data_IF_701943964326
#
_entry.id   IF_701943964326
#
_cell.length_a   1.000
_cell.length_b   1.000
_cell.length_c   1.000
_cell.angle_alpha   90.00
_cell.angle_beta   90.00
_cell.angle_gamma   90.00
#
_symmetry.space_group_name_H-M   'P 1'
#
loop_
_entity.id
_entity.type
_entity.pdbx_description
1 polymer ?
#
# COMPACT_ATOMS: atom_id res chain seq x y z
N UNK A 1 4.32 33.44 -3.24
CA UNK A 1 4.78 33.34 -4.76
C UNK A 1 5.23 34.36 -4.73
N UNK A 2 6.63 35.10 -5.30
CA UNK A 2 6.57 35.94 -6.17
C UNK A 2 7.78 35.74 -7.53
N UNK A 3 6.55 35.60 -8.85
CA UNK A 3 6.66 35.63 -10.01
C UNK A 3 7.60 36.56 -10.40
N UNK A 4 8.75 36.54 -10.49
CA UNK A 4 9.72 37.57 -11.47
C UNK A 4 10.32 37.17 -12.90
N UNK A 5 9.52 37.93 -13.76
CA UNK A 5 9.76 37.53 -15.15
C UNK A 5 10.46 39.01 -15.46
N UNK A 6 12.04 38.59 -16.17
CA UNK A 6 13.01 39.60 -16.68
C UNK A 6 12.87 39.22 -18.16
N UNK A 7 12.52 39.86 -18.67
CA UNK A 7 12.11 39.97 -20.41
C UNK A 7 13.53 40.32 -21.26
N UNK A 8 14.36 39.21 -21.77
CA UNK A 8 15.29 39.65 -22.59
C UNK A 8 16.18 38.17 -22.56
N UNK A 9 15.94 37.21 -21.97
CA UNK A 9 15.69 35.27 -22.23
C UNK A 9 14.46 34.83 -21.30
N UNK A 10 13.80 33.84 -21.88
CA UNK A 10 13.03 33.22 -21.37
C UNK A 10 13.69 32.23 -20.34
N UNK A 11 14.46 32.71 -19.11
CA UNK A 11 14.98 31.93 -17.74
C UNK A 11 13.46 32.47 -17.15
N UNK A 12 12.77 31.11 -16.36
CA UNK A 12 12.07 31.52 -15.57
C UNK A 12 12.53 31.21 -14.01
N UNK A 13 12.68 32.07 -13.17
CA UNK A 13 12.99 32.03 -11.50
C UNK A 13 12.24 31.87 -10.60
N UNK A 14 12.72 30.70 -9.77
CA UNK A 14 11.62 30.33 -9.20
C UNK A 14 12.07 30.24 -7.40
N UNK A 15 11.82 31.52 -6.94
CA UNK A 15 12.36 31.07 -5.76
C UNK A 15 11.09 30.64 -4.53
N UNK A 16 11.76 30.39 -3.64
CA UNK A 16 11.03 29.06 -2.58
C UNK A 16 11.68 29.64 -0.92
N UNK A 17 10.71 30.38 -0.04
CA UNK A 17 10.75 31.29 1.18
C UNK A 17 10.82 29.80 1.86
N UNK A 18 11.95 29.31 2.72
CA UNK A 18 11.83 28.28 3.49
C UNK A 18 11.90 29.30 5.09
N UNK A 19 10.72 28.10 5.94
CA UNK A 19 10.82 28.78 7.57
C UNK A 19 12.46 27.98 8.05
N UNK A 20 12.58 27.47 7.64
CA UNK A 20 13.90 26.73 7.87
C UNK A 20 14.77 26.54 7.49
N UNK A 21 16.37 26.43 7.96
CA UNK A 21 17.27 26.10 6.98
C UNK A 21 17.36 24.51 6.90
N UNK A 22 17.72 24.65 5.34
CA UNK A 22 17.55 22.68 4.57
C UNK A 22 19.07 22.30 3.87
N UNK A 23 18.89 21.62 3.52
CA UNK A 23 19.90 21.20 2.79
C UNK A 23 19.22 20.52 1.53
N UNK A 24 19.11 21.61 0.06
CA UNK A 24 18.81 21.25 -1.15
C UNK A 24 19.84 20.21 -1.73
N UNK A 25 19.32 18.78 -2.42
CA UNK A 25 19.68 18.58 -3.38
C UNK A 25 18.63 18.51 -5.01
N UNK A 26 19.52 18.37 -6.06
CA UNK A 26 18.26 19.05 -7.30
C UNK A 26 19.05 17.65 -8.19
N UNK A 27 18.28 17.34 -9.12
CA UNK A 27 18.03 16.54 -9.96
C UNK A 27 17.31 16.57 -11.20
N UNK A 28 17.54 16.66 -12.57
CA UNK A 28 16.52 16.69 -13.16
C UNK A 28 16.26 15.54 -14.42
N UNK A 29 14.92 15.24 -14.60
CA UNK A 29 14.11 14.03 -14.77
C UNK A 29 14.19 14.44 -16.65
N UNK A 30 14.41 13.76 -17.33
CA UNK A 30 14.13 13.37 -19.08
C UNK A 30 12.79 13.49 -19.04
N UNK A 31 12.05 14.22 -20.26
CA UNK A 31 10.60 14.27 -20.45
C UNK A 31 10.31 12.49 -20.87
N UNK A 32 8.93 12.28 -20.45
CA UNK A 32 8.29 10.86 -20.72
C UNK A 32 6.93 11.26 -21.41
N UNK A 33 6.30 10.01 -22.04
CA UNK A 33 5.14 10.03 -22.63
C UNK A 33 4.18 10.94 -22.12
N UNK A 34 4.16 11.59 -20.40
CA UNK A 34 3.02 11.95 -19.82
C UNK A 34 3.44 13.31 -19.17
N UNK A 35 4.92 13.37 -19.25
CA UNK A 35 5.53 15.02 -18.48
C UNK A 35 6.79 15.03 -19.57
N UNK A 36 6.67 16.75 -19.52
CA UNK A 36 7.89 17.10 -20.09
C UNK A 36 9.37 16.86 -19.26
N UNK A 37 10.32 17.63 -19.04
CA UNK A 37 11.28 17.84 -18.56
C UNK A 37 11.07 18.42 -17.13
N UNK A 38 11.48 17.73 -15.75
CA UNK A 38 11.17 17.58 -14.88
C UNK A 38 12.26 18.03 -14.17
N UNK A 39 12.40 19.22 -12.73
CA UNK A 39 13.68 19.63 -12.42
C UNK A 39 13.07 18.68 -10.76
N UNK A 40 13.60 18.30 -9.87
CA UNK A 40 13.52 17.85 -8.81
C UNK A 40 14.18 18.68 -7.43
N UNK A 41 13.63 18.94 -6.47
CA UNK A 41 14.32 18.98 -5.80
C UNK A 41 14.16 18.93 -4.70
N UNK A 42 15.13 18.03 -3.26
CA UNK A 42 14.46 17.20 -2.31
C UNK A 42 15.28 18.44 -1.08
N UNK A 43 14.78 18.59 -0.31
CA UNK A 43 14.81 19.86 1.10
C UNK A 43 14.66 18.48 2.03
N UNK A 44 16.38 18.65 2.50
CA UNK A 44 16.40 17.75 3.89
C UNK A 44 16.80 18.23 5.45
N UNK A 45 15.91 18.07 6.12
CA UNK A 45 16.17 19.58 7.46
C UNK A 45 17.27 19.22 7.99
N UNK A 46 17.80 17.63 7.95
CA UNK A 46 19.46 17.84 8.82
C UNK A 46 20.45 17.89 7.54
N UNK A 47 21.59 18.37 7.81
CA UNK A 47 22.38 18.48 7.35
C UNK A 47 23.58 16.87 6.71
N UNK A 48 23.64 15.97 8.16
CA UNK A 48 23.89 14.92 7.66
C UNK A 48 23.20 14.01 7.01
N UNK A 49 21.86 13.85 6.44
CA UNK A 49 21.52 13.53 5.28
C UNK A 49 21.87 13.90 4.01
N UNK A 50 22.37 14.62 3.72
CA UNK A 50 23.32 14.99 2.63
C UNK A 50 25.01 14.63 2.54
N UNK A 51 25.33 13.68 3.13
CA UNK A 51 26.65 13.35 3.01
C UNK A 51 27.10 12.25 2.17
N UNK A 52 27.52 12.38 1.33
CA UNK A 52 27.81 10.82 0.47
C UNK A 52 28.38 9.85 1.40
N UNK A 53 28.16 7.92 1.12
CA UNK A 53 28.29 7.34 1.74
C UNK A 53 29.64 7.20 1.88
N UNK A 54 30.50 6.78 3.11
CA UNK A 54 31.91 6.86 2.88
C UNK A 54 31.98 5.35 2.23
N UNK A 55 33.30 5.07 1.26
CA UNK A 55 33.42 4.30 1.07
C UNK A 55 34.46 3.44 2.47
N UNK A 56 34.63 1.70 2.54
CA UNK A 56 34.88 1.15 3.54
C UNK A 56 36.18 1.14 3.55
N UNK A 57 36.66 1.29 4.55
CA UNK A 57 38.28 1.22 5.39
C UNK A 57 38.03 0.42 6.69
N UNK A 58 38.88 -0.52 6.32
CA UNK A 58 39.13 -1.08 7.90
C UNK A 58 40.50 -0.45 9.06
N UNK A 59 39.42 -0.25 10.05
CA UNK A 59 40.39 0.16 11.23
C UNK A 59 39.68 0.00 12.57
N UNK A 60 39.84 -1.37 13.46
CA UNK A 60 39.90 -1.30 14.68
C UNK A 60 40.37 -0.81 15.33
N UNK A 61 39.77 0.58 16.40
CA UNK A 61 40.05 1.11 17.38
C UNK A 61 39.29 1.22 18.80
N UNK A 62 39.55 0.74 19.74
CA UNK A 62 39.21 0.24 21.27
C UNK A 62 38.69 1.99 21.57
N UNK A 63 37.31 1.91 21.51
CA UNK A 63 37.11 3.54 22.15
C UNK A 63 36.88 3.25 24.18
N UNK A 64 36.74 3.78 24.77
CA UNK A 64 36.74 3.78 26.01
C UNK A 64 35.75 4.20 26.18
N UNK A 65 35.08 3.48 27.43
CA UNK A 65 33.75 3.60 28.17
C UNK A 65 32.83 5.08 28.39
N UNK A 66 32.02 5.98 28.13
CA UNK A 66 32.01 7.32 28.62
C UNK A 66 30.97 6.68 29.49
N UNK A 67 30.84 6.89 31.16
CA UNK A 67 30.02 7.10 32.09
C UNK A 67 28.29 7.11 31.91
N UNK A 68 27.61 6.54 32.02
CA UNK A 68 26.65 7.10 31.99
C UNK A 68 25.64 7.86 32.86
N UNK A 69 24.85 8.60 32.43
CA UNK A 69 24.67 9.76 33.83
C UNK A 69 22.68 9.08 33.86
N UNK A 70 22.43 8.77 35.73
CA UNK A 70 21.22 8.22 35.31
C UNK A 70 20.21 9.21 35.96
N UNK A 71 20.09 10.09 35.23
CA UNK A 71 18.76 11.55 35.24
C UNK A 71 18.52 11.91 33.84
N UNK A 72 17.88 10.46 33.29
CA UNK A 72 16.85 11.17 32.61
C UNK A 72 15.24 10.67 33.03
N UNK A 73 14.63 11.55 32.80
CA UNK A 73 13.13 10.86 33.14
C UNK A 73 12.66 10.24 32.42
N UNK A 74 12.03 9.00 33.05
CA UNK A 74 12.07 7.72 32.40
C UNK A 74 10.46 8.29 32.55
N UNK A 75 9.91 8.61 31.10
CA UNK A 75 8.83 8.67 30.09
C UNK A 75 7.85 7.06 30.59
N UNK A 76 7.02 7.24 31.90
CA UNK A 76 6.45 6.06 31.51
C UNK A 76 5.26 6.03 30.49
N UNK A 77 5.34 5.12 29.41
CA UNK A 77 4.72 4.88 28.84
C UNK A 77 3.44 4.61 29.17
N UNK A 78 2.18 5.12 28.98
CA UNK A 78 0.94 4.55 29.52
C UNK A 78 0.69 3.21 29.05
N UNK A 79 0.15 2.17 30.07
CA UNK A 79 0.03 0.92 29.71
C UNK A 79 -0.40 0.16 28.63
N UNK A 80 -0.58 -0.60 27.61
CA UNK A 80 -1.48 -1.13 26.68
C UNK A 80 -2.65 -0.87 27.34
N UNK A 81 -3.92 -0.76 26.72
CA UNK A 81 -4.77 -0.97 26.56
C UNK A 81 -5.33 -2.03 27.29
N UNK A 82 -6.09 -2.83 28.35
CA UNK A 82 -5.97 -3.86 28.22
C UNK A 82 -6.72 -4.84 27.24
N UNK A 83 -6.28 -5.97 27.14
CA UNK A 83 -6.31 -7.17 26.01
C UNK A 83 -8.05 -7.92 26.63
N UNK A 84 -8.88 -7.29 25.09
CA UNK A 84 -9.87 -7.69 25.46
C UNK A 84 -10.73 -9.15 25.93
N UNK A 85 -11.10 -9.09 27.33
CA UNK A 85 -11.18 -10.28 28.40
C UNK A 85 -12.26 -11.19 27.79
N UNK A 86 -12.05 -11.61 26.71
CA UNK A 86 -12.89 -12.26 26.07
C UNK A 86 -12.46 -12.98 24.99
N UNK A 87 -12.85 -14.08 24.53
CA UNK A 87 -12.55 -14.90 22.95
C UNK A 87 -13.18 -14.23 22.02
N UNK A 88 -13.24 -13.17 21.55
CA UNK A 88 -14.01 -12.13 20.26
C UNK A 88 -13.65 -13.52 19.17
N UNK A 89 -14.39 -13.34 17.80
CA UNK A 89 -13.47 -13.87 16.68
C UNK A 89 -12.84 -12.87 16.46
N UNK A 90 -11.83 -13.63 15.43
CA UNK A 90 -11.05 -12.74 14.25
C UNK A 90 -11.82 -12.22 13.67
N UNK A 91 -11.95 -10.64 13.86
CA UNK A 91 -13.12 -10.13 11.73
C UNK A 91 -11.80 -9.96 10.93
N UNK A 92 -12.20 -10.78 10.22
CA UNK A 92 -11.18 -10.61 8.37
C UNK A 92 -12.00 -9.67 7.49
N UNK A 93 -11.89 -8.39 7.31
CA UNK A 93 -12.52 -7.88 5.75
C UNK A 93 -11.59 -8.12 4.81
N UNK A 94 -12.68 -8.80 4.25
CA UNK A 94 -11.97 -8.62 2.33
C UNK A 94 -13.12 -8.30 1.58
N UNK A 95 -12.30 -7.51 1.34
CA UNK A 95 -12.44 -6.46 -0.11
C UNK A 95 -12.29 -7.45 -1.35
N UNK A 96 -13.31 -6.91 -2.02
CA UNK A 96 -13.23 -7.36 -3.64
C UNK A 96 -13.02 -6.11 -4.44
N UNK A 97 -11.92 -6.11 -5.08
CA UNK A 97 -11.57 -4.80 -6.13
C UNK A 97 -12.44 -4.46 -7.12
N UNK A 98 -12.62 -3.51 -7.39
CA UNK A 98 -13.50 -2.72 -8.24
C UNK A 98 -15.24 -2.58 -8.13
N UNK A 99 -16.43 -2.97 -9.07
CA UNK A 99 -16.92 -3.33 -8.93
C UNK A 99 -18.13 -2.00 -9.62
N UNK A 100 -19.27 -2.21 -9.88
CA UNK A 100 -20.45 -1.40 -10.64
C UNK A 100 -19.55 -0.61 -12.32
N UNK A 101 -19.47 0.53 -11.90
CA UNK A 101 -19.47 1.49 -13.32
C UNK A 101 -17.38 1.04 -13.47
N UNK A 102 -17.18 0.44 -12.56
CA UNK A 102 -15.36 0.07 -12.31
C UNK A 102 -15.25 -1.32 -13.02
N UNK A 103 -15.48 -1.70 -13.83
CA UNK A 103 -14.91 -3.48 -14.80
C UNK A 103 -13.46 -4.29 -14.11
N UNK A 104 -12.80 -3.39 -13.45
CA UNK A 104 -11.31 -3.81 -13.65
C UNK A 104 -10.93 -3.70 -14.65
N UNK A 105 -9.62 -5.12 -14.85
CA UNK A 105 -8.68 -5.54 -15.44
C UNK A 105 -9.95 -6.12 -16.53
N UNK A 106 -9.57 -6.54 -18.05
CA UNK A 106 -10.69 -7.59 -18.72
C UNK A 106 -9.93 -8.35 -19.30
N UNK A 107 -10.51 -9.97 -19.19
CA UNK A 107 -9.77 -10.54 -20.11
C UNK A 107 -10.26 -11.19 -21.43
N UNK A 108 -9.25 -11.72 -22.28
CA UNK A 108 -9.51 -11.88 -23.66
C UNK A 108 -10.99 -12.85 -23.79
N UNK A 109 -11.60 -13.22 -23.26
CA UNK A 109 -13.16 -13.56 -23.31
C UNK A 109 -13.86 -12.55 -22.46
N UNK A 110 -14.25 -11.63 -22.53
CA UNK A 110 -15.18 -10.32 -21.60
C UNK A 110 -15.36 -10.81 -20.23
N UNK A 111 -14.44 -11.44 -19.83
CA UNK A 111 -14.18 -11.71 -18.05
C UNK A 111 -13.76 -10.06 -17.41
N UNK A 112 -14.53 -9.86 -16.75
CA UNK A 112 -13.98 -8.46 -15.62
C UNK A 112 -13.53 -8.98 -14.52
N UNK A 113 -12.44 -8.67 -14.33
CA UNK A 113 -11.65 -8.29 -12.78
C UNK A 113 -13.11 -8.64 -11.47
N UNK A 114 -13.15 -7.30 -11.58
CA UNK A 114 -14.51 -6.99 -10.84
C UNK A 114 -15.86 -8.57 -10.52
N UNK A 115 -15.72 -9.52 -11.27
CA UNK A 115 -16.82 -10.71 -11.17
C UNK A 115 -15.51 -11.31 -10.70
N UNK A 116 -14.59 -11.69 -11.33
CA UNK A 116 -13.94 -12.72 -10.98
C UNK A 116 -13.56 -13.07 -9.23
N UNK A 117 -12.88 -11.15 -8.78
CA UNK A 117 -12.40 -11.08 -7.85
C UNK A 117 -13.67 -11.61 -6.50
N UNK A 118 -15.03 -10.57 -6.72
CA UNK A 118 -16.08 -11.29 -6.21
C UNK A 118 -16.39 -12.40 -6.12
N UNK A 119 -16.23 -13.42 -6.86
CA UNK A 119 -16.33 -14.84 -6.67
C UNK A 119 -15.39 -15.21 -5.69
N UNK A 120 -13.89 -15.00 -5.80
CA UNK A 120 -13.37 -15.17 -5.16
C UNK A 120 -13.43 -15.11 -3.17
N UNK A 121 -13.61 -13.63 -3.33
CA UNK A 121 -13.98 -13.05 -2.44
C UNK A 121 -15.00 -13.71 -1.33
N UNK A 122 -16.09 -13.96 -1.95
CA UNK A 122 -17.04 -14.86 -1.41
C UNK A 122 -16.76 -16.68 -0.61
N UNK A 123 -16.23 -17.10 -2.23
CA UNK A 123 -15.54 -18.37 -1.09
C UNK A 123 -14.49 -17.89 -0.27
N UNK A 124 -13.65 -17.21 0.21
CA UNK A 124 -12.97 -17.03 0.74
C UNK A 124 -13.50 -16.84 2.12
N UNK A 125 -14.68 -15.84 1.75
CA UNK A 125 -15.54 -15.31 3.22
C UNK A 125 -16.07 -16.66 3.55
N UNK A 126 -16.78 -17.75 2.94
CA UNK A 126 -17.42 -18.87 3.03
C UNK A 126 -16.33 -19.95 4.14
N UNK A 127 -15.32 -19.73 3.63
CA UNK A 127 -14.12 -21.03 3.90
C UNK A 127 -13.92 -20.44 5.27
N UNK A 128 -13.69 -19.34 5.40
CA UNK A 128 -13.15 -18.16 6.84
C UNK A 128 -14.47 -18.65 7.83
N UNK A 129 -15.43 -17.97 7.60
CA UNK A 129 -16.44 -18.51 8.20
C UNK A 129 -16.79 -19.54 8.90
N UNK A 130 -15.88 -21.06 7.93
CA UNK A 130 -16.62 -22.21 8.54
C UNK A 130 -15.32 -22.43 10.04
N UNK A 131 -14.72 -21.56 10.33
CA UNK A 131 -13.00 -21.68 10.60
C UNK A 131 -13.86 -21.26 12.55
N UNK A 132 -13.73 -21.75 13.04
CA UNK A 132 -13.70 -21.95 14.57
C UNK A 132 -12.84 -20.38 15.28
N UNK A 133 -13.31 -19.48 15.94
CA UNK A 133 -12.74 -18.02 15.92
C UNK A 133 -12.34 -17.27 15.13
N UNK A 134 -13.08 -17.34 14.19
CA UNK A 134 -12.90 -16.20 13.11
C UNK A 134 -14.26 -15.62 12.16
N UNK A 135 -14.44 -14.97 11.87
CA UNK A 135 -15.72 -14.47 10.86
C UNK A 135 -15.07 -13.33 9.95
N UNK A 136 -15.50 -13.25 8.51
CA UNK A 136 -15.39 -12.97 7.76
C UNK A 136 -16.20 -12.05 6.96
N UNK A 137 -16.10 -10.39 6.52
CA UNK A 137 -16.94 -9.35 6.10
C UNK A 137 -16.64 -9.23 5.05
N UNK A 138 -17.86 -9.22 3.95
CA UNK A 138 -17.00 -8.26 2.87
C UNK A 138 -17.86 -6.77 2.49
N UNK A 139 -15.88 -6.37 1.80
CA UNK A 139 -17.19 -4.85 1.84
C UNK A 139 -17.93 -4.60 0.55
N UNK A 140 -17.96 -5.71 -0.32
CA UNK A 140 -19.05 -5.61 -1.41
C UNK A 140 -19.88 -6.96 -1.34
N UNK A 141 -21.24 -6.83 -1.33
CA UNK A 141 -22.24 -8.00 -1.60
C UNK A 141 -22.41 -8.60 -2.99
N UNK A 142 -22.44 -7.28 -3.98
CA UNK A 142 -22.60 -7.51 -5.15
C UNK A 142 -22.00 -6.84 -6.22
N UNK A 143 -22.38 -5.74 -7.90
CA UNK A 143 -21.76 -5.31 -8.10
C UNK A 143 -22.32 -4.19 -8.51
N UNK A 144 -21.43 -3.17 -7.43
CA UNK A 144 -21.28 -1.85 -7.11
C UNK A 144 -19.95 -1.50 -6.62
N UNK A 145 -19.97 0.23 -6.81
CA UNK A 145 -18.65 0.59 -7.02
C UNK A 145 -18.42 1.28 -5.16
N UNK A 146 -17.39 1.10 -5.12
CA UNK A 146 -16.95 1.36 -3.67
C UNK A 146 -15.50 2.31 -3.76
N UNK A 147 -15.74 3.93 -3.52
CA UNK A 147 -14.36 4.67 -3.52
C UNK A 147 -13.26 3.42 -2.55
N UNK A 148 -11.59 3.86 -2.75
CA UNK A 148 -11.09 2.89 -2.31
C UNK A 148 -10.50 3.46 -0.82
N UNK A 149 -11.05 4.78 -0.36
CA UNK A 149 -11.24 5.03 0.86
C UNK A 149 -12.82 4.76 1.62
N UNK A 150 -13.78 4.42 1.52
CA UNK A 150 -15.10 4.27 1.61
C UNK A 150 -15.00 2.44 1.70
N UNK A 151 -13.59 1.44 1.02
CA UNK A 151 -13.51 -0.01 1.86
C UNK A 151 -12.50 -0.13 2.98
N UNK A 152 -11.71 0.88 3.22
CA UNK A 152 -11.09 1.01 4.36
C UNK A 152 -12.00 1.53 5.76
N UNK A 153 -12.73 2.65 5.46
CA UNK A 153 -13.74 2.97 6.18
C UNK A 153 -15.03 1.91 6.44
N UNK A 154 -15.27 1.07 5.92
CA UNK A 154 -15.88 -0.60 6.01
C UNK A 154 -15.28 -1.07 6.87
N UNK A 155 -14.13 -1.69 6.93
CA UNK A 155 -13.45 -2.41 7.30
C UNK A 155 -12.96 -1.87 9.49
N UNK A 156 -13.11 -0.45 8.87
CA UNK A 156 -13.11 -0.13 10.20
C UNK A 156 -14.49 -0.25 10.96
N UNK A 157 -15.59 0.21 10.23
CA UNK A 157 -16.63 -0.08 10.99
C UNK A 157 -17.44 -1.65 11.55
N UNK A 158 -16.83 -1.99 10.55
CA UNK A 158 -17.12 -3.66 11.15
C UNK A 158 -16.14 -4.53 12.40
N UNK A 159 -14.66 -3.34 12.48
CA UNK A 159 -14.08 -3.72 13.53
C UNK A 159 -12.99 -4.41 13.04
N UNK A 160 -12.57 -4.93 11.53
CA UNK A 160 -11.51 -5.42 11.15
C UNK A 160 -10.34 -5.76 12.05
N UNK A 161 -9.60 -7.14 12.20
CA UNK A 161 -8.59 -6.94 12.70
C UNK A 161 -7.23 -7.57 11.73
N UNK A 162 -7.81 -7.91 10.80
CA UNK A 162 -7.06 -7.85 9.19
C UNK A 162 -8.41 -7.60 7.69
N UNK A 163 -7.29 -6.43 6.71
CA UNK A 163 -8.05 -6.41 5.75
C UNK A 163 -7.61 -6.85 4.46
N UNK A 164 -7.83 -7.71 3.64
CA UNK A 164 -7.10 -8.66 2.24
C UNK A 164 -7.88 -7.77 1.17
N UNK A 165 -7.32 -6.68 0.48
CA UNK A 165 -8.10 -6.96 -0.72
C UNK A 165 -7.60 -7.95 -1.90
N UNK A 166 -8.54 -8.26 -3.00
CA UNK A 166 -8.61 -9.21 -3.65
C UNK A 166 -8.31 -8.50 -5.00
N UNK A 167 -7.72 -8.71 -5.71
CA UNK A 167 -7.27 -8.38 -7.51
C UNK A 167 -7.07 -9.19 -8.31
N UNK A 168 -6.57 -9.04 -9.77
CA UNK A 168 -7.05 -10.23 -10.87
C UNK A 168 -6.14 -9.03 -11.49
N UNK A 169 -5.24 -8.35 -11.69
CA UNK A 169 -4.92 -6.68 -12.31
C UNK A 169 -4.93 -8.04 -14.03
N UNK A 170 -4.68 -6.70 -14.94
CA UNK A 170 -4.00 -6.78 -16.56
C UNK A 170 -2.48 -6.08 -15.91
N UNK A 171 -1.32 -7.49 -16.20
CA UNK A 171 0.27 -6.51 -16.89
C UNK A 171 0.14 -6.38 -17.76
N UNK A 172 1.18 -5.77 -18.09
CA UNK A 172 1.67 -4.89 -19.58
C UNK A 172 1.95 -6.11 -19.97
N UNK A 173 2.32 -7.25 -19.73
CA UNK A 173 2.62 -8.51 -20.99
C UNK A 173 1.46 -9.34 -20.80
N UNK A 174 0.93 -10.30 -21.37
CA UNK A 174 -0.01 -11.04 -21.28
C UNK A 174 0.57 -12.04 -21.21
N UNK A 175 1.63 -12.27 -21.42
CA UNK A 175 2.85 -13.62 -20.91
C UNK A 175 2.78 -13.61 -19.40
N UNK A 176 2.32 -12.58 -18.10
CA UNK A 176 2.67 -12.53 -16.98
C UNK A 176 1.42 -13.62 -16.21
N UNK A 177 2.05 -14.57 -15.37
CA UNK A 177 1.53 -15.39 -14.87
C UNK A 177 1.80 -15.46 -13.27
N UNK A 178 0.97 -15.93 -12.18
CA UNK A 178 0.86 -16.66 -11.25
C UNK A 178 0.61 -14.97 -9.98
N UNK A 179 0.37 -15.35 -8.50
CA UNK A 179 -0.45 -14.73 -8.00
C UNK A 179 1.28 -13.59 -7.11
N UNK A 180 0.62 -12.67 -6.55
CA UNK A 180 1.23 -11.77 -5.80
C UNK A 180 0.83 -11.01 -4.20
N UNK A 181 1.43 -10.73 -3.29
CA UNK A 181 1.04 -10.29 -2.79
C UNK A 181 1.47 -9.07 -2.30
N UNK A 182 0.89 -8.05 -1.82
CA UNK A 182 1.78 -6.55 -1.11
C UNK A 182 1.04 -5.87 -0.38
N UNK A 183 2.08 -5.00 0.22
CA UNK A 183 1.59 -4.33 1.32
C UNK A 183 1.81 -2.66 1.50
N UNK A 184 1.53 -2.12 1.89
CA UNK A 184 1.86 -0.82 1.88
C UNK A 184 2.79 -0.03 1.90
N UNK A 185 3.77 0.86 1.41
CA UNK A 185 4.74 1.60 1.55
C UNK A 185 4.61 2.90 1.63
N UNK A 186 4.84 3.91 1.96
CA UNK A 186 5.35 5.28 2.13
C UNK A 186 6.25 5.78 2.17
N UNK A 187 7.30 4.88 1.57
CA UNK A 187 8.70 5.23 1.22
C UNK A 187 9.07 4.99 0.13
N UNK A 188 7.79 4.42 -1.16
CA UNK A 188 8.09 4.22 -2.72
C UNK A 188 7.78 2.54 -2.75
N UNK A 189 7.92 2.44 -4.32
CA UNK A 189 7.32 0.91 -4.40
C UNK A 189 8.86 -0.07 -4.30
N UNK A 190 8.78 -0.89 -3.96
CA UNK A 190 9.65 -2.11 -3.78
C UNK A 190 10.31 -2.56 -5.12
N UNK A 191 9.50 -2.21 -6.48
CA UNK A 191 9.98 -2.56 -7.77
C UNK A 191 9.19 -1.44 -8.28
N UNK A 192 8.89 -1.62 -9.90
CA UNK A 192 8.21 -0.81 -11.04
C UNK A 192 6.75 -1.34 -11.40
N UNK A 193 7.25 -2.78 -10.97
CA UNK A 193 5.70 -3.79 -11.26
C UNK A 193 5.00 -3.33 -10.02
N UNK A 194 5.44 -3.33 -9.26
CA UNK A 194 4.83 -2.65 -7.93
C UNK A 194 4.14 -1.50 -8.14
N UNK A 195 4.73 -0.45 -8.38
CA UNK A 195 4.69 1.23 -8.57
C UNK A 195 3.70 0.70 -9.44
N UNK A 196 3.52 0.46 -10.78
CA UNK A 196 2.53 0.38 -11.78
C UNK A 196 1.37 -0.32 -11.47
N UNK A 197 1.82 -1.19 -10.59
CA UNK A 197 0.19 -1.47 -10.21
C UNK A 197 -0.53 -0.45 -9.23
N UNK A 198 0.25 -0.39 -8.15
CA UNK A 198 -0.39 0.55 -7.39
C UNK A 198 -1.16 2.02 -7.80
N UNK A 199 -0.43 2.47 -8.83
CA UNK A 199 -0.77 3.50 -9.61
C UNK A 199 -1.56 3.00 -10.52
N UNK A 200 -2.15 1.93 -10.85
CA UNK A 200 -3.44 1.56 -11.92
C UNK A 200 -4.42 1.46 -10.98
N UNK A 201 -4.80 0.60 -9.85
CA UNK A 201 -5.13 0.63 -8.71
C UNK A 201 -5.94 2.04 -7.96
N UNK A 202 -4.53 2.96 -7.58
CA UNK A 202 -5.32 4.03 -7.38
C UNK A 202 -6.05 5.01 -8.59
N UNK A 203 -5.88 4.97 -9.80
CA UNK A 203 -7.02 5.25 -10.87
C UNK A 203 -8.33 4.98 -10.45
N UNK A 204 -8.80 3.36 -9.37
CA UNK A 204 -10.04 3.29 -10.11
C UNK A 204 -11.17 4.03 -9.51
N UNK A 205 -11.11 4.87 -8.05
CA UNK A 205 -12.03 5.90 -7.94
C UNK A 205 -11.89 7.25 -8.76
N UNK A 206 -10.92 7.16 -10.27
CA UNK A 206 -11.35 7.90 -11.27
C UNK A 206 -12.54 7.64 -12.44
N UNK A 207 -12.25 5.90 -12.11
CA UNK A 207 -13.61 5.45 -13.33
C UNK A 207 -14.67 5.34 -12.49
N UNK A 208 -14.61 5.12 -11.25
CA UNK A 208 -16.00 4.54 -10.40
C UNK A 208 -16.65 6.32 -10.17
N UNK A 209 -16.22 7.31 -10.75
CA UNK A 209 -16.99 8.83 -10.38
C UNK A 209 -16.70 9.46 -9.03
N UNK A 210 -16.15 8.46 -7.90
CA UNK A 210 -15.68 9.18 -6.93
C UNK A 210 -14.93 10.56 -7.42
N UNK A 211 -14.80 11.75 -7.70
CA UNK A 211 -14.26 12.97 -8.09
C UNK A 211 -13.42 12.93 -6.64
N UNK A 212 -12.35 13.97 -7.24
CA UNK A 212 -11.02 14.15 -6.29
C UNK A 212 -11.44 14.50 -4.82
N UNK A 213 -12.02 13.66 -3.94
CA UNK A 213 -11.40 13.82 -2.57
C UNK A 213 -10.10 14.29 -2.07
N UNK A 214 -10.37 15.89 -2.00
CA UNK A 214 -9.05 16.29 -1.31
C UNK A 214 -9.12 15.82 -0.10
N UNK A 215 -7.79 15.40 0.01
CA UNK A 215 -7.30 15.07 1.32
C UNK A 215 -6.71 16.52 2.06
N UNK A 216 -8.17 16.89 2.83
CA UNK A 216 -7.68 18.07 3.79
C UNK A 216 -6.88 17.58 4.97
N UNK A 217 -6.05 17.71 5.35
CA UNK A 217 -5.11 17.21 6.83
C UNK A 217 -4.87 18.26 6.90
N UNK A 218 -5.63 19.22 7.48
CA UNK A 218 -5.62 20.08 8.30
C UNK A 218 -5.88 19.87 9.28
N UNK A 219 -4.91 19.04 10.04
CA UNK A 219 -4.61 19.41 12.25
C UNK A 219 -4.37 17.70 12.67
N UNK A 220 -2.93 18.03 13.33
CA UNK A 220 -2.65 17.69 14.41
C UNK A 220 -1.20 17.28 14.62
N UNK A 221 -0.37 18.32 15.40
CA UNK A 221 0.83 17.81 15.65
C UNK A 221 0.96 16.77 16.41
N UNK A 222 0.11 16.31 17.35
CA UNK A 222 0.04 15.66 18.70
C UNK A 222 -0.58 14.18 18.75
N UNK A 223 -1.57 14.09 17.72
CA UNK A 223 -1.58 12.78 17.14
C UNK A 223 -1.12 12.05 16.01
N UNK A 224 0.15 12.93 15.26
CA UNK A 224 1.38 12.38 14.67
C UNK A 224 2.27 10.71 15.16
N UNK A 225 2.53 11.43 16.37
CA UNK A 225 3.49 10.21 17.12
C UNK A 225 3.18 8.69 17.29
N UNK A 226 1.78 8.79 17.89
CA UNK A 226 1.01 7.65 17.93
C UNK A 226 0.40 7.00 17.08
N UNK A 227 0.00 7.32 16.23
CA UNK A 227 0.17 7.56 14.53
C UNK A 227 0.80 6.64 13.61
N UNK A 228 2.10 7.51 13.70
CA UNK A 228 3.21 6.61 12.81
C UNK A 228 3.65 5.57 13.84
N UNK A 229 3.37 5.52 15.19
CA UNK A 229 3.77 4.12 15.71
C UNK A 229 3.03 2.56 15.29
N UNK A 230 1.42 3.68 15.60
CA UNK A 230 0.21 2.45 15.33
C UNK A 230 0.81 2.03 13.67
N UNK A 231 0.98 2.76 12.59
CA UNK A 231 1.06 2.34 11.45
C UNK A 231 2.17 1.78 11.24
N UNK A 232 3.43 1.83 11.91
CA UNK A 232 4.68 0.98 11.99
C UNK A 232 3.95 -0.82 12.39
N UNK A 233 3.14 -0.51 13.20
CA UNK A 233 2.97 -2.00 14.20
C UNK A 233 2.25 -2.20 12.74
N UNK A 234 1.01 -1.70 12.04
CA UNK A 234 0.36 -2.67 11.61
C UNK A 234 0.91 -2.85 10.01
N UNK A 235 1.59 -2.05 9.70
CA UNK A 235 2.37 -2.24 9.01
C UNK A 235 3.12 -3.49 8.87
N UNK A 236 3.70 -3.92 10.13
CA UNK A 236 4.65 -4.76 10.60
C UNK A 236 4.10 -6.29 10.41
N UNK A 237 2.74 -5.99 11.08
CA UNK A 237 1.72 -6.78 10.88
C UNK A 237 1.37 -7.35 9.38
N UNK A 238 1.18 -6.53 8.52
CA UNK A 238 0.45 -6.42 7.42
C UNK A 238 2.12 -7.10 6.84
N UNK A 239 3.10 -7.38 6.51
CA UNK A 239 3.85 -8.12 5.90
C UNK A 239 4.18 -9.44 6.84
N UNK A 240 4.20 -9.65 7.37
CA UNK A 240 3.98 -10.87 8.75
C UNK A 240 3.11 -11.72 8.18
N UNK A 241 2.07 -11.41 7.77
CA UNK A 241 0.60 -11.67 7.14
C UNK A 241 0.82 -12.46 6.00
N UNK A 242 1.28 -10.94 5.38
CA UNK A 242 1.38 -11.54 3.45
C UNK A 242 2.00 -12.14 3.14
N UNK A 243 3.43 -12.46 4.18
CA UNK A 243 4.31 -13.23 3.83
C UNK A 243 3.61 -14.80 4.37
N UNK A 244 3.26 -15.15 5.16
CA UNK A 244 2.58 -16.57 5.22
C UNK A 244 1.23 -16.22 4.42
N UNK A 245 0.27 -15.66 3.86
CA UNK A 245 0.14 -15.66 2.46
C UNK A 245 0.33 -16.05 1.24
N UNK A 246 1.22 -15.62 1.12
CA UNK A 246 2.28 -15.44 -0.06
C UNK A 246 2.68 -17.33 -0.01
N UNK A 247 3.24 -18.03 0.73
CA UNK A 247 3.83 -18.97 1.43
C UNK A 247 2.81 -20.07 1.03
N UNK A 248 1.47 -19.51 1.29
CA UNK A 248 0.61 -20.61 1.47
C UNK A 248 -0.09 -20.84 -0.01
N UNK A 249 -0.14 -19.29 -0.93
CA UNK A 249 -0.76 -19.16 -2.04
C UNK A 249 -0.15 -20.34 -3.05
N UNK A 250 1.39 -20.39 -3.08
CA UNK A 250 2.68 -20.92 -3.50
C UNK A 250 2.02 -22.45 -3.79
N UNK A 251 1.65 -22.95 -2.73
CA UNK A 251 1.20 -24.32 -2.73
C UNK A 251 0.17 -24.71 -3.77
N UNK A 252 -1.08 -23.87 -3.97
CA UNK A 252 -2.09 -23.55 -4.57
C UNK A 252 -2.00 -23.26 -6.33
N UNK A 253 -0.76 -22.12 -6.79
CA UNK A 253 -0.80 -21.42 -7.74
C UNK A 253 0.56 -21.46 -7.74
N UNK A 254 1.25 -20.92 -9.28
CA UNK A 254 2.50 -20.62 -9.33
C UNK A 254 2.73 -18.89 -9.02
N UNK A 255 3.68 -18.35 -8.39
CA UNK A 255 3.91 -16.55 -7.55
C UNK A 255 4.71 -16.38 -8.72
N UNK A 256 4.31 -14.89 -9.21
CA UNK A 256 4.62 -13.94 -9.88
C UNK A 256 5.51 -13.50 -9.28
N UNK A 257 5.32 -13.01 -7.80
CA UNK A 257 6.77 -12.53 -7.18
C UNK A 257 6.92 -13.51 -5.70
N UNK A 258 7.74 -14.05 -5.20
CA UNK A 258 8.65 -14.94 -4.60
C UNK A 258 8.52 -14.32 -3.04
N UNK A 259 8.15 -12.86 -2.72
CA UNK A 259 8.32 -12.16 -1.59
C UNK A 259 6.78 -11.13 -1.68
N UNK A 260 7.01 -10.67 -0.33
CA UNK A 260 5.87 -9.64 -0.32
C UNK A 260 6.84 -8.23 -0.94
N UNK A 261 5.85 -7.50 -1.97
CA UNK A 261 6.38 -6.74 -2.74
C UNK A 261 5.64 -5.31 -1.40
N UNK A 262 5.96 -4.31 -2.11
CA UNK A 262 5.39 -2.85 -1.43
C UNK A 262 5.21 -2.00 -2.19
N UNK A 263 4.33 -0.64 -2.10
CA UNK A 263 3.79 0.33 -3.28
C UNK A 263 2.65 1.20 -2.34
N UNK A 264 2.51 2.21 -2.85
CA UNK A 264 1.78 3.44 -2.21
C UNK A 264 0.27 3.03 -2.37
N UNK A 265 -0.54 1.54 -2.64
CA UNK A 265 -1.64 1.72 -2.81
C UNK A 265 -2.60 2.01 -1.49
N UNK A 266 -3.34 3.01 -2.07
CA UNK A 266 -4.84 4.08 -1.39
C UNK A 266 -5.43 3.24 -0.81
N UNK A 267 -5.81 2.18 -1.61
CA UNK A 267 -6.91 1.10 -0.27
C UNK A 267 -6.19 0.65 1.05
N UNK A 268 -4.95 0.48 0.82
CA UNK A 268 -4.02 -0.39 2.03
C UNK A 268 -3.70 0.70 3.06
N UNK A 269 -4.19 1.87 2.77
CA UNK A 269 -4.35 3.08 3.80
C UNK A 269 -4.74 2.96 5.41
N UNK A 270 -4.89 2.08 5.97
CA UNK A 270 -5.11 2.39 7.07
C UNK A 270 -4.08 2.50 8.66
N UNK A 271 -4.23 2.90 9.34
CA UNK A 271 -3.04 3.67 10.47
C UNK A 271 -3.52 2.56 11.55
N UNK A 272 -4.39 1.72 11.82
CA UNK A 272 -4.69 0.57 12.61
C UNK A 272 -5.31 -0.68 12.42
N UNK A 273 -5.25 -0.79 10.93
CA UNK A 273 -5.66 -2.31 10.44
C UNK A 273 -4.54 -3.02 9.42
N UNK A 274 -3.68 -4.45 9.82
CA UNK A 274 -2.95 -4.79 9.60
C UNK A 274 -3.90 -4.85 7.25
N UNK A 275 -2.97 -4.56 6.50
CA UNK A 275 -4.02 -4.97 4.80
C UNK A 275 -2.64 -5.28 4.17
N UNK A 276 -3.65 -6.41 3.15
CA UNK A 276 -2.84 -6.58 2.18
C UNK A 276 -3.43 -6.79 1.04
N UNK A 277 -2.74 -6.50 -0.12
CA UNK A 277 -3.51 -6.92 -1.40
C UNK A 277 -2.97 -8.43 -1.76
N UNK A 278 -4.13 -8.68 -2.76
CA UNK A 278 -3.63 -10.18 -3.11
C UNK A 278 -4.04 -10.17 -4.49
N UNK A 279 -3.00 -10.06 -5.60
CA UNK A 279 -3.19 -10.34 -7.04
C UNK A 279 -3.26 -11.82 -7.11
N UNK A 280 -4.31 -12.65 -7.76
CA UNK A 280 -4.88 -13.83 -7.55
C UNK A 280 -4.25 -14.23 -8.73
N UNK A 281 -3.66 -13.88 -9.96
CA UNK A 281 -3.19 -13.87 -10.78
C UNK A 281 -3.62 -12.68 -11.97
N UNK A 282 -3.50 -13.06 -13.49
CA UNK A 282 -2.91 -11.92 -13.95
C UNK A 282 -4.53 -12.50 -15.17
N UNK A 283 -5.34 -11.57 -15.20
CA UNK A 283 -6.59 -11.71 -16.25
C UNK A 283 -6.41 -11.61 -17.59
N UNK A 284 -5.32 -11.02 -17.52
CA UNK A 284 -4.98 -10.29 -19.30
C UNK A 284 -4.38 -11.61 -19.88
N UNK A 285 -3.87 -12.73 -19.20
CA UNK A 285 -3.50 -14.02 -19.58
C UNK A 285 -4.48 -15.07 -19.83
N UNK A 286 -5.03 -15.25 -20.75
CA UNK A 286 -6.04 -16.03 -21.12
C UNK A 286 -6.27 -17.28 -20.47
N UNK A 287 -5.43 -18.01 -20.38
CA UNK A 287 -4.86 -19.69 -19.47
C UNK A 287 -5.30 -18.63 -17.98
N UNK A 288 -4.60 -18.00 -16.95
CA UNK A 288 -4.89 -17.65 -15.84
C UNK A 288 -6.38 -16.99 -15.71
N UNK A 289 -7.28 -15.81 -16.71
CA UNK A 289 -8.26 -15.61 -16.78
C UNK A 289 -9.10 -17.16 -16.74
N UNK A 290 -8.82 -18.20 -17.50
CA UNK A 290 -9.77 -19.20 -17.99
C UNK A 290 -9.80 -20.01 -16.17
N UNK A 291 -8.76 -20.18 -15.44
CA UNK A 291 -8.03 -20.60 -14.12
C UNK A 291 -8.88 -20.30 -13.24
N UNK A 292 -8.63 -18.55 -12.80
CA UNK A 292 -9.44 -17.44 -11.94
C UNK A 292 -10.90 -17.43 -12.07
N UNK A 293 -11.29 -17.96 -13.38
CA UNK A 293 -13.13 -18.23 -13.49
C UNK A 293 -13.79 -19.51 -13.22
N UNK A 294 -12.46 -20.21 -12.64
CA UNK A 294 -12.87 -21.41 -12.65
C UNK A 294 -13.31 -22.01 -11.02
N UNK A 295 -14.81 -22.67 -10.71
CA UNK A 295 -15.06 -22.61 -9.18
C UNK A 295 -13.86 -23.64 -8.33
N UNK A 296 -13.01 -24.42 -9.12
CA UNK A 296 -12.67 -25.56 -8.54
C UNK A 296 -11.30 -24.69 -7.96
N UNK A 297 -10.56 -23.84 -8.91
CA UNK A 297 -9.91 -22.95 -8.34
C UNK A 297 -10.24 -21.74 -7.48
N UNK A 298 -11.19 -21.45 -7.58
CA UNK A 298 -11.32 -20.36 -6.55
C UNK A 298 -11.66 -21.13 -5.10
N UNK A 299 -11.96 -22.13 -5.29
CA UNK A 299 -11.97 -23.01 -3.39
C UNK A 299 -10.89 -23.61 -3.40
N UNK A 300 -9.55 -23.42 -4.34
CA UNK A 300 -8.80 -24.43 -3.73
C UNK A 300 -7.90 -22.92 -2.64
#
# INVERSE_FOLDING_TARGET
WTQGLQAERADLRVVIDLKKAVTPKSFSLAPNAQYGNRLVVDLFDNPADAAPPPAPTPSVATVPAVPVNPSQPQVKLPPPPPAPAGKRDIIVVIDAGHGGEDPGASGSRGQHEKDVVLAIARELQRQVNGMKGYRAELTRTGDYFIPLRGRTEIARKKGADLFVSIHADAAPSTAAFGASVFALSDRGATSETARWLADSENRSDLIGGAGNVSLDDKDKMLAGVLLDLSMTASLTSSLNVGQKVLSNIGRVTSLHKQRVEQAGFMVLKSPDIPSILVETGFISNANEANKLSASSHQQA
#
